data_IF_388894929617
#
_entry.id   IF_388894929617
#
_cell.length_a   1.000
_cell.length_b   1.000
_cell.length_c   1.000
_cell.angle_alpha   90.00
_cell.angle_beta   90.00
_cell.angle_gamma   90.00
#
_symmetry.space_group_name_H-M   'P 1'
#
loop_
_entity.id
_entity.type
_entity.pdbx_description
1 polymer ?
#
# COMPACT_ATOMS: atom_id res chain seq x y z
N UNK A 1 3.55 -7.29 -6.09
CA UNK A 1 1.75 -7.10 -6.48
C UNK A 1 1.77 -6.10 -6.65
N UNK A 2 1.88 -4.60 -5.65
CA UNK A 2 1.44 -2.77 -5.11
C UNK A 2 2.42 -2.58 -6.01
N UNK A 3 3.91 -2.55 -7.01
CA UNK A 3 4.35 -2.20 -7.69
C UNK A 3 3.89 -1.84 -9.08
N UNK A 4 3.60 -3.25 -9.53
CA UNK A 4 2.75 -3.66 -10.42
C UNK A 4 1.43 -2.90 -10.61
N UNK A 5 0.83 -2.84 -10.26
CA UNK A 5 -0.54 -2.51 -9.68
C UNK A 5 -0.54 -0.82 -9.96
N UNK A 6 0.38 0.08 -8.98
CA UNK A 6 0.60 1.08 -9.29
C UNK A 6 1.27 1.78 -10.79
N UNK A 7 2.09 0.76 -11.20
CA UNK A 7 2.55 1.16 -12.79
C UNK A 7 1.00 1.10 -13.90
N UNK A 8 0.23 -0.27 -13.67
CA UNK A 8 -0.90 -0.28 -13.83
C UNK A 8 -1.63 0.92 -14.20
N UNK A 9 -1.85 1.60 -13.08
CA UNK A 9 -2.70 2.67 -13.15
C UNK A 9 -1.89 3.78 -13.11
N UNK A 10 -0.78 3.96 -13.11
CA UNK A 10 0.31 5.23 -13.98
C UNK A 10 -0.29 5.12 -15.32
N UNK A 11 -0.38 3.93 -15.97
CA UNK A 11 -1.00 3.72 -17.13
C UNK A 11 -0.06 2.83 -18.30
N UNK A 12 1.36 1.81 -17.55
CA UNK A 12 1.75 1.06 -17.96
C UNK A 12 1.45 0.14 -19.43
N UNK A 13 1.70 0.66 -20.57
CA UNK A 13 1.59 -0.19 -21.87
C UNK A 13 2.41 -1.17 -22.01
N UNK A 14 2.30 -2.43 -22.30
CA UNK A 14 2.76 -3.28 -22.74
C UNK A 14 3.33 -3.35 -23.84
N UNK A 15 4.39 -2.83 -24.04
CA UNK A 15 5.52 -2.30 -25.81
C UNK A 15 7.00 -2.60 -24.45
N UNK A 16 7.68 -2.73 -25.86
CA UNK A 16 9.36 -2.79 -25.33
C UNK A 16 9.59 -1.52 -24.38
N UNK A 17 9.21 -1.15 -23.98
CA UNK A 17 9.65 0.16 -22.35
C UNK A 17 8.71 -0.53 -21.35
N UNK A 18 7.95 -1.21 -21.39
CA UNK A 18 7.27 -1.79 -20.09
C UNK A 18 8.20 -2.33 -19.11
N UNK A 19 9.61 -3.02 -19.20
CA UNK A 19 10.01 -3.25 -18.17
C UNK A 19 10.81 -2.31 -17.12
N UNK A 20 11.36 -1.50 -18.24
CA UNK A 20 11.79 -0.31 -17.80
C UNK A 20 10.75 0.72 -16.60
N UNK A 21 9.40 0.76 -17.44
CA UNK A 21 8.30 1.71 -17.08
C UNK A 21 7.99 1.24 -15.61
N UNK A 22 7.94 -0.14 -15.20
CA UNK A 22 7.64 -0.86 -14.62
C UNK A 22 8.72 -0.98 -13.35
N UNK A 23 10.23 -1.24 -13.79
CA UNK A 23 10.71 -0.74 -12.29
C UNK A 23 11.40 0.66 -12.02
N UNK A 24 11.13 1.27 -13.11
CA UNK A 24 10.70 3.30 -12.03
C UNK A 24 9.60 2.98 -11.78
N UNK A 25 8.50 2.95 -11.71
CA UNK A 25 7.13 3.07 -11.23
C UNK A 25 7.36 2.74 -10.05
N UNK A 26 7.86 0.74 -9.66
CA UNK A 26 7.75 0.31 -8.60
C UNK A 26 8.37 0.95 -7.62
N UNK A 27 9.89 1.05 -8.32
CA UNK A 27 10.99 1.71 -7.09
C UNK A 27 10.67 3.19 -6.27
N UNK A 28 9.87 3.96 -7.13
CA UNK A 28 9.47 5.39 -6.44
C UNK A 28 8.25 4.95 -5.79
N UNK A 29 7.63 4.28 -5.77
CA UNK A 29 6.63 3.41 -5.09
C UNK A 29 6.84 2.84 -3.82
N UNK A 30 8.17 2.24 -3.30
CA UNK A 30 8.72 1.79 -2.60
C UNK A 30 9.07 2.41 -2.00
N UNK A 31 9.92 3.68 -2.54
CA UNK A 31 10.94 4.97 -2.08
C UNK A 31 9.85 5.85 -1.19
N UNK A 32 9.03 6.32 -2.43
CA UNK A 32 7.76 6.59 -0.76
C UNK A 32 6.88 6.73 -0.09
N UNK A 33 6.79 4.80 -0.22
CA UNK A 33 6.29 3.88 0.88
C UNK A 33 7.20 4.26 2.52
N UNK A 34 8.41 3.59 2.26
CA UNK A 34 9.60 3.71 3.08
C UNK A 34 9.46 4.55 3.45
N UNK A 35 9.70 6.43 2.77
CA UNK A 35 9.32 7.48 3.34
C UNK A 35 8.34 8.18 4.51
N UNK A 36 7.57 7.31 3.85
CA UNK A 36 5.85 7.36 4.65
C UNK A 36 6.15 6.01 6.43
N UNK A 37 6.49 5.35 6.02
CA UNK A 37 6.71 4.58 6.99
C UNK A 37 7.93 5.47 8.61
N UNK A 38 9.08 5.74 7.53
CA UNK A 38 9.97 6.23 8.18
C UNK A 38 9.66 7.58 9.09
N UNK A 39 8.55 8.42 8.56
CA UNK A 39 7.93 9.53 8.91
C UNK A 39 7.24 9.23 10.40
N UNK A 40 7.44 9.20 11.66
CA UNK A 40 6.70 8.96 12.73
C UNK A 40 5.61 9.82 13.33
N UNK A 41 5.84 11.44 13.04
CA UNK A 41 4.99 12.45 12.84
C UNK A 41 3.42 12.23 11.87
N UNK A 42 3.65 11.38 10.65
CA UNK A 42 2.66 11.28 9.71
C UNK A 42 2.07 9.76 10.10
N UNK A 43 0.38 9.87 11.10
CA UNK A 43 -0.21 8.29 10.99
C UNK A 43 -0.20 7.36 9.77
N UNK A 44 0.11 6.35 9.67
CA UNK A 44 0.78 5.82 8.60
C UNK A 44 1.24 5.91 6.98
N UNK A 45 2.11 7.01 7.53
CA UNK A 45 2.67 8.23 6.21
C UNK A 45 1.74 8.96 5.42
N UNK A 46 0.09 9.04 5.93
CA UNK A 46 -0.25 9.87 5.19
C UNK A 46 0.20 11.25 4.62
N UNK A 47 0.24 11.72 3.03
CA UNK A 47 0.62 12.95 2.86
C UNK A 47 2.25 12.62 2.53
N UNK A 48 2.92 12.30 3.22
CA UNK A 48 4.58 11.99 2.70
C UNK A 48 4.55 10.79 1.97
N UNK A 49 3.77 9.62 2.54
CA UNK A 49 3.94 8.62 0.93
C UNK A 49 4.19 9.58 -0.69
N UNK A 50 2.73 9.96 -0.27
CA UNK A 50 2.30 10.78 -1.62
C UNK A 50 2.96 11.36 -2.43
N UNK A 51 3.58 12.38 -1.44
CA UNK A 51 4.68 13.47 -1.60
C UNK A 51 5.93 13.04 -2.04
N UNK A 52 6.21 12.17 -1.45
CA UNK A 52 7.52 11.64 -1.62
C UNK A 52 7.54 10.78 -2.96
N UNK A 53 6.36 10.05 -2.94
CA UNK A 53 5.89 9.38 -4.53
C UNK A 53 6.14 10.30 -5.41
N UNK A 54 5.28 11.51 -5.48
CA UNK A 54 5.35 12.48 -6.66
C UNK A 54 6.86 13.22 -6.44
N UNK A 55 7.48 13.87 -6.00
CA UNK A 55 8.90 14.35 -5.82
C UNK A 55 9.42 13.16 -6.49
N UNK A 56 9.69 11.74 -6.18
CA UNK A 56 10.42 10.81 -7.15
C UNK A 56 9.94 10.70 -8.64
N UNK A 57 8.79 10.28 -8.67
CA UNK A 57 8.21 10.12 -9.82
C UNK A 57 7.89 11.17 -10.41
N UNK A 58 7.66 12.28 -10.21
CA UNK A 58 6.42 13.18 -11.25
C UNK A 58 7.51 13.93 -11.89
N UNK A 59 8.81 13.70 -12.28
CA UNK A 59 9.60 13.96 -13.52
C UNK A 59 9.53 13.17 -14.11
N UNK A 60 9.52 12.05 -14.03
CA UNK A 60 9.26 11.18 -14.53
C UNK A 60 8.12 11.23 -15.87
N UNK A 61 6.99 11.09 -15.06
CA UNK A 61 5.68 10.44 -15.46
C UNK A 61 4.77 11.49 -15.70
N UNK A 62 5.11 12.97 -14.88
CA UNK A 62 4.07 13.96 -14.67
C UNK A 62 3.82 14.36 -13.55
N UNK A 63 3.38 15.02 -12.88
CA UNK A 63 3.03 15.73 -10.99
C UNK A 63 1.45 14.50 -11.19
N UNK A 64 0.81 15.43 -12.00
CA UNK A 64 -0.43 15.09 -12.09
C UNK A 64 -1.02 13.60 -12.03
N UNK A 65 -0.16 13.30 -12.92
CA UNK A 65 -0.69 11.41 -12.94
C UNK A 65 -0.01 10.86 -12.29
N UNK A 66 1.29 11.13 -11.45
CA UNK A 66 1.51 10.12 -10.38
C UNK A 66 0.80 10.68 -9.06
N UNK A 67 0.19 11.99 -8.75
CA UNK A 67 -0.23 11.92 -7.80
C UNK A 67 -2.08 10.93 -7.51
N UNK A 68 -2.51 11.56 -9.12
CA UNK A 68 -3.80 10.59 -8.75
C UNK A 68 -3.22 9.19 -8.64
N UNK A 69 -2.35 8.22 -9.03
CA UNK A 69 -2.21 6.81 -9.31
C UNK A 69 -1.63 7.19 -7.59
N UNK A 70 -1.10 7.63 -7.09
CA UNK A 70 -0.73 7.45 -5.83
C UNK A 70 -1.95 7.97 -4.68
N UNK A 71 -2.73 8.48 -5.24
CA UNK A 71 -4.19 8.41 -4.32
C UNK A 71 -4.89 7.36 -4.44
N UNK A 72 -5.39 6.86 -5.40
CA UNK A 72 -6.04 5.76 -6.15
C UNK A 72 -5.58 4.46 -5.34
N UNK A 73 -4.16 4.13 -5.13
CA UNK A 73 -3.45 2.93 -4.43
C UNK A 73 -3.05 3.05 -3.20
N UNK A 74 -3.68 4.59 -2.44
CA UNK A 74 -3.65 4.45 -1.20
C UNK A 74 -5.97 4.07 -0.83
N UNK A 75 -5.95 4.87 -1.86
CA UNK A 75 -7.89 4.00 -1.15
C UNK A 75 -7.77 2.92 -1.42
N UNK A 76 -7.05 2.04 -2.87
CA UNK A 76 -7.10 0.56 -2.43
C UNK A 76 -6.61 0.00 -1.48
N UNK A 77 -5.64 0.38 -0.70
CA UNK A 77 -4.79 -0.41 -0.03
C UNK A 77 -5.43 0.24 1.84
N UNK A 78 -5.73 1.23 1.58
CA UNK A 78 -6.60 1.50 2.93
C UNK A 78 -8.09 0.37 3.37
N UNK A 79 -9.10 0.49 1.98
CA UNK A 79 -9.99 -0.46 1.42
C UNK A 79 -9.68 -1.98 2.12
N UNK A 80 -8.71 -2.63 1.67
CA UNK A 80 -8.12 -3.82 1.74
C UNK A 80 -7.54 -3.86 3.23
N UNK A 81 -7.39 -2.82 3.51
CA UNK A 81 -6.28 -3.18 5.55
C UNK A 81 -7.90 -3.26 6.13
N UNK A 82 -8.74 -2.47 5.91
CA UNK A 82 -9.95 -2.16 6.65
C UNK A 82 -10.72 -3.74 6.25
N UNK A 83 -10.90 -3.86 5.15
CA UNK A 83 -11.17 -5.07 4.79
C UNK A 83 -11.12 -6.83 5.70
N UNK A 84 -9.75 -6.61 5.84
CA UNK A 84 -8.70 -7.55 6.29
C UNK A 84 -8.86 -7.47 7.88
N UNK A 85 -8.87 -6.41 8.31
CA UNK A 85 -9.55 -5.84 10.08
C UNK A 85 -10.77 -6.65 10.20
N UNK A 86 -11.57 -6.20 9.40
CA UNK A 86 -12.99 -6.76 9.66
C UNK A 86 -13.20 -8.01 9.46
N UNK A 87 -12.56 -8.69 8.67
CA UNK A 87 -12.31 -9.98 8.18
C UNK A 87 -11.85 -10.85 9.31
N UNK A 88 -10.47 -10.54 10.39
CA UNK A 88 -10.05 -11.27 11.30
C UNK A 88 -10.86 -10.96 12.60
N UNK A 89 -11.25 -10.16 12.67
CA UNK A 89 -12.07 -10.13 13.89
C UNK A 89 -13.11 -10.87 13.77
N UNK A 90 -13.95 -11.22 12.61
CA UNK A 90 -15.35 -11.49 12.98
C UNK A 90 -14.73 -13.49 12.90
N UNK A 91 -13.22 -13.22 12.19
CA UNK A 91 -12.61 -14.96 12.25
C UNK A 91 -12.59 -15.40 13.83
N UNK A 92 -11.51 -14.29 14.52
CA UNK A 92 -11.61 -14.32 15.85
C UNK A 92 -12.41 -14.59 16.85
N UNK A 93 -13.72 -13.75 16.43
CA UNK A 93 -15.03 -14.01 16.87
C UNK A 93 -15.71 -15.46 17.22
N UNK A 94 -15.35 -15.98 15.87
CA UNK A 94 -15.75 -17.35 15.74
C UNK A 94 -14.92 -18.14 16.08
N UNK A 95 -13.87 -18.38 16.25
CA UNK A 95 -12.96 -18.74 16.48
C UNK A 95 -12.47 -19.29 18.48
N UNK A 96 -13.07 -18.53 18.51
CA UNK A 96 -12.99 -18.05 20.27
C UNK A 96 -13.86 -18.83 21.02
N UNK A 97 -14.59 -19.99 21.28
CA UNK A 97 -15.59 -20.61 21.42
C UNK A 97 -14.60 -22.32 22.33
N UNK A 98 -13.42 -22.20 22.12
CA UNK A 98 -12.59 -24.08 22.31
C UNK A 98 -11.65 -23.24 23.08
N UNK A 99 -11.12 -22.29 24.15
CA UNK A 99 -10.53 -22.77 25.49
C UNK A 99 -11.35 -23.35 26.62
N UNK A 100 -10.66 -24.44 25.95
CA UNK A 100 -11.01 -25.43 27.27
C UNK A 100 -10.05 -24.76 28.84
N UNK A 101 -11.12 -25.11 29.98
CA UNK A 101 -10.19 -24.82 31.21
C UNK A 101 -9.25 -25.84 31.52
N UNK A 102 -7.97 -24.99 31.79
CA UNK A 102 -6.54 -26.08 32.01
C UNK A 102 -7.09 -26.68 33.38
N UNK A 103 -7.39 -28.08 33.03
CA UNK A 103 -7.66 -28.68 34.48
C UNK A 103 -6.56 -28.71 35.34
N UNK A 104 -6.71 -27.63 36.85
CA UNK A 104 -5.60 -28.25 37.64
C UNK A 104 -4.67 -26.71 38.18
N UNK A 105 -5.63 -26.01 38.66
CA UNK A 105 -5.83 -24.62 39.36
C UNK A 105 -6.80 -24.68 40.27
N UNK A 106 -6.41 -25.19 41.28
CA UNK A 106 -6.83 -25.11 42.58
C UNK A 106 -6.44 -24.32 43.55
#
# INVERSE_FOLDING_TARGET
MHGLAFALILGAQPDATFPRFLLTASSGYFVGGLAGVLFILSPAGIGVREAMTVAALGPVFGQEKVLLAAGVMRGLTVVAELFLFVLAEVVSRRGGRRREPIPGIS
#
